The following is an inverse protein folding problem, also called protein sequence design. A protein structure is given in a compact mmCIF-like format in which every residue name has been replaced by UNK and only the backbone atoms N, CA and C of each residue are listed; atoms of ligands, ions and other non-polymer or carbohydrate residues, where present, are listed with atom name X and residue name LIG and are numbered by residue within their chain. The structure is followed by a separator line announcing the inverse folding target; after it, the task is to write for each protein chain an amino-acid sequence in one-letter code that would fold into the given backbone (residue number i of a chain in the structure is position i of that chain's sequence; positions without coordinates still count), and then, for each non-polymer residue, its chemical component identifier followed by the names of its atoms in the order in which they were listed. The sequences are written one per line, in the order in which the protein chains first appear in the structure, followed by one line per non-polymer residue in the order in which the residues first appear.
data_IF_225467212295
#
_entry.id   IF_225467212295
#
_cell.length_a   1.000
_cell.length_b   1.000
_cell.length_c   1.000
_cell.angle_alpha   90.00
_cell.angle_beta   90.00
_cell.angle_gamma   90.00
#
_symmetry.space_group_name_H-M   'P 1'
#
loop_
_entity.id
_entity.type
_entity.pdbx_description
1 polymer ?
#
# COMPACT_ATOMS: atom_id res chain seq x y z
N UNK A 1 -13.52 12.84 -30.46
CA UNK A 1 -12.59 13.91 -29.37
C UNK A 1 -12.76 13.56 -28.13
N UNK A 2 -11.46 12.96 -27.63
CA UNK A 2 -10.79 12.75 -26.64
C UNK A 2 -10.82 13.23 -25.48
N UNK A 3 -11.78 13.88 -24.58
CA UNK A 3 -12.27 14.38 -23.50
C UNK A 3 -11.15 14.65 -22.62
N UNK A 4 -10.34 15.68 -22.52
CA UNK A 4 -9.01 16.78 -21.81
C UNK A 4 -9.08 16.00 -20.31
N UNK A 5 -10.69 15.69 -19.85
CA UNK A 5 -10.18 15.52 -18.76
C UNK A 5 -10.68 13.94 -17.85
N UNK A 6 -10.22 13.43 -19.10
CA UNK A 6 -9.70 11.70 -19.16
C UNK A 6 -8.17 11.12 -19.29
N UNK A 7 -7.58 11.06 -18.63
CA UNK A 7 -6.15 10.53 -18.32
C UNK A 7 -5.84 9.20 -18.05
N UNK A 8 -5.24 8.12 -19.22
CA UNK A 8 -4.91 7.43 -19.23
C UNK A 8 -3.01 7.25 -18.71
N UNK A 9 -2.52 6.45 -17.45
CA UNK A 9 -1.00 6.31 -17.40
C UNK A 9 -1.06 5.37 -17.56
N UNK A 10 0.46 4.63 -18.35
CA UNK A 10 1.24 3.37 -18.09
C UNK A 10 2.27 3.24 -17.56
N UNK A 11 2.86 2.53 -16.99
CA UNK A 11 4.38 2.35 -16.51
C UNK A 11 4.42 0.83 -16.58
N UNK A 12 5.83 0.82 -17.49
CA UNK A 12 6.25 -0.63 -17.54
C UNK A 12 7.94 -0.47 -16.89
N UNK A 13 8.36 -1.61 -16.05
CA UNK A 13 9.68 -1.38 -15.69
C UNK A 13 10.45 -2.50 -15.76
N UNK A 14 12.17 -3.10 -16.32
CA UNK A 14 12.66 -4.18 -15.71
C UNK A 14 13.98 -3.48 -15.00
N UNK A 15 13.58 -4.34 -14.04
CA UNK A 15 14.42 -3.93 -13.01
C UNK A 15 15.49 -5.09 -12.33
N UNK A 16 16.62 -4.69 -11.80
CA UNK A 16 17.59 -6.07 -10.77
C UNK A 16 17.04 -6.28 -9.63
N UNK A 17 15.58 -7.53 -9.49
CA UNK A 17 15.43 -7.84 -8.49
C UNK A 17 16.21 -8.10 -7.38
N UNK A 18 15.88 -9.18 -6.57
CA UNK A 18 16.24 -9.81 -5.59
C UNK A 18 17.56 -10.17 -5.70
N UNK A 19 18.65 -9.87 -4.34
CA UNK A 19 20.51 -10.20 -4.49
C UNK A 19 20.21 -12.01 -4.88
N UNK A 20 19.27 -12.45 -4.03
CA UNK A 20 19.34 -13.71 -3.97
C UNK A 20 18.41 -14.62 -4.47
N UNK A 21 18.48 -13.68 -5.70
CA UNK A 21 17.44 -14.45 -6.82
C UNK A 21 18.22 -15.16 -7.90
N UNK A 22 18.08 -16.25 -8.54
CA UNK A 22 18.92 -17.08 -9.85
C UNK A 22 18.29 -16.19 -10.90
N UNK A 23 17.11 -15.69 -10.54
CA UNK A 23 16.86 -14.82 -11.89
C UNK A 23 17.12 -13.10 -11.62
N UNK A 24 17.85 -12.65 -11.99
CA UNK A 24 17.79 -11.16 -11.13
C UNK A 24 17.19 -9.83 -11.99
N UNK A 25 15.99 -10.58 -12.80
CA UNK A 25 15.26 -9.72 -14.08
C UNK A 25 13.44 -9.52 -12.98
N UNK A 26 13.55 -8.52 -12.61
CA UNK A 26 12.77 -8.22 -11.71
C UNK A 26 11.32 -7.49 -12.96
N UNK A 27 9.87 -7.36 -13.13
CA UNK A 27 9.43 -7.13 -14.30
C UNK A 27 7.94 -6.17 -13.45
N UNK A 28 7.59 -4.92 -13.87
CA UNK A 28 6.88 -4.36 -12.80
C UNK A 28 5.48 -3.65 -14.07
N UNK A 29 4.44 -3.36 -14.17
CA UNK A 29 3.70 -2.85 -14.76
C UNK A 29 2.30 -2.12 -13.88
N UNK A 30 2.04 -1.09 -14.36
CA UNK A 30 1.00 -0.28 -14.08
C UNK A 30 -0.08 0.39 -14.88
N UNK A 31 -1.43 0.03 -14.61
CA UNK A 31 -2.16 1.04 -15.76
C UNK A 31 -2.82 2.05 -14.47
N UNK A 32 -2.79 3.08 -14.93
CA UNK A 32 -3.84 3.72 -14.44
C UNK A 32 -4.90 5.10 -14.80
N UNK A 33 -5.86 4.81 -14.59
CA UNK A 33 -6.54 5.84 -15.43
C UNK A 33 -7.05 6.97 -14.38
N UNK A 34 -7.23 8.59 -14.23
CA UNK A 34 -7.30 9.97 -13.73
C UNK A 34 -8.79 10.42 -14.87
N UNK A 35 -9.30 10.85 -13.71
CA UNK A 35 -10.75 11.82 -14.47
C UNK A 35 -10.74 13.33 -13.42
N UNK A 36 -10.53 14.34 -14.33
CA UNK A 36 -10.12 15.31 -13.75
C UNK A 36 -9.21 16.14 -13.74
N UNK A 37 -8.41 16.79 -12.75
CA UNK A 37 -7.12 17.46 -12.53
C UNK A 37 -5.92 16.10 -12.88
N UNK A 38 -5.53 15.89 -13.65
CA UNK A 38 -4.63 14.72 -13.69
C UNK A 38 -3.12 15.11 -13.32
N UNK A 39 -2.71 14.30 -12.71
CA UNK A 39 -0.69 14.53 -11.76
C UNK A 39 -0.24 13.98 -13.24
N UNK A 40 0.99 14.59 -13.23
CA UNK A 40 2.05 14.47 -14.86
C UNK A 40 2.78 12.82 -13.79
N UNK A 41 2.47 12.64 -12.63
CA UNK A 41 3.43 11.53 -11.44
C UNK A 41 3.05 10.58 -11.37
N UNK A 42 3.70 9.43 -11.29
CA UNK A 42 3.38 7.64 -10.95
C UNK A 42 2.48 7.68 -9.70
N UNK A 43 2.45 8.36 -8.27
CA UNK A 43 1.55 8.24 -7.65
C UNK A 43 0.56 9.87 -7.76
N UNK A 44 -0.47 9.05 -6.99
CA UNK A 44 -1.31 10.50 -6.62
C UNK A 44 -1.42 10.97 -5.18
N UNK A 45 -0.93 12.57 -4.82
CA UNK A 45 -0.62 12.68 -3.61
C UNK A 45 -1.82 12.45 -2.85
N UNK A 46 -1.52 12.22 -1.15
CA UNK A 46 -2.65 11.66 -0.68
C UNK A 46 -3.69 12.74 -0.16
N UNK A 47 -3.32 13.84 -0.46
CA UNK A 47 -4.35 15.26 -0.57
C UNK A 47 -3.68 16.16 -1.00
N UNK A 48 -5.10 17.21 -1.94
CA UNK A 48 -4.20 18.03 -3.04
C UNK A 48 -4.75 19.58 -2.20
N UNK A 49 -5.62 19.45 -0.89
CA UNK A 49 -5.79 20.58 -0.05
C UNK A 49 -7.23 21.37 -0.52
N UNK A 50 -7.60 20.34 -1.77
CA UNK A 50 -9.12 21.29 -2.66
C UNK A 50 -8.46 21.53 -3.42
N UNK A 51 -7.10 21.57 -4.06
CA UNK A 51 -6.35 22.28 -5.02
C UNK A 51 -6.69 21.59 -6.72
N UNK A 52 -7.22 20.44 -6.33
CA UNK A 52 -7.29 19.51 -7.50
C UNK A 52 -8.39 18.58 -7.36
N UNK A 53 -9.23 18.69 -8.16
CA UNK A 53 -10.74 17.71 -8.06
C UNK A 53 -10.07 16.44 -9.30
N UNK A 54 -9.89 15.54 -8.58
CA UNK A 54 -9.76 14.10 -9.35
C UNK A 54 -10.28 12.88 -8.68
N UNK A 55 -10.22 11.74 -9.73
CA UNK A 55 -11.06 10.46 -9.35
C UNK A 55 -9.48 9.53 -9.92
N UNK A 56 -8.95 8.76 -9.72
CA UNK A 56 -8.10 7.65 -9.66
C UNK A 56 -8.20 6.37 -9.72
N UNK A 57 -7.68 5.57 -10.97
CA UNK A 57 -8.22 4.17 -10.29
C UNK A 57 -7.05 3.30 -11.14
N UNK A 58 -5.80 2.70 -10.22
CA UNK A 58 -4.64 2.04 -11.21
C UNK A 58 -4.58 0.69 -10.42
N UNK A 59 -3.98 -0.10 -11.53
CA UNK A 59 -3.90 -1.47 -11.05
C UNK A 59 -2.21 -1.75 -11.01
N UNK A 60 -1.89 -2.57 -10.77
CA UNK A 60 -0.17 -2.87 -11.02
C UNK A 60 -0.44 -4.28 -10.49
N UNK A 61 0.73 -4.71 -10.96
CA UNK A 61 1.85 -6.17 -11.17
C UNK A 61 3.09 -5.83 -11.07
N UNK A 62 3.86 -6.64 -10.30
CA UNK A 62 4.85 -6.93 -10.58
C UNK A 62 5.41 -8.63 -9.76
N UNK A 63 6.53 -9.20 -10.66
CA UNK A 63 6.89 -10.47 -10.75
C UNK A 63 8.22 -10.42 -11.04
N UNK A 64 9.07 -11.54 -10.67
CA UNK A 64 10.04 -11.94 -10.78
C UNK A 64 10.08 -13.64 -10.39
N UNK A 65 10.85 -13.79 -11.28
CA UNK A 65 11.09 -15.79 -11.33
C UNK A 65 12.12 -16.04 -10.51
N UNK A 66 11.81 -17.12 -9.93
CA UNK A 66 13.14 -18.06 -9.25
C UNK A 66 13.51 -16.76 -8.02
N UNK A 67 12.99 -16.15 -7.06
CA UNK A 67 12.93 -15.39 -6.38
C UNK A 67 14.04 -15.25 -5.07
N UNK A 68 13.88 -16.86 -4.57
CA UNK A 68 14.32 -17.25 -3.61
C UNK A 68 13.90 -18.62 -4.18
N UNK A 69 14.05 -19.49 -3.09
CA UNK A 69 14.41 -21.08 -2.97
C UNK A 69 13.48 -21.34 -1.39
N UNK A 70 12.84 -22.51 -1.39
CA UNK A 70 11.96 -22.79 -0.26
C UNK A 70 12.97 -23.81 0.62
N UNK A 71 13.24 -23.44 1.71
CA UNK A 71 14.14 -23.68 2.98
C UNK A 71 14.12 -25.46 3.24
N UNK A 72 13.31 -26.05 2.60
CA UNK A 72 13.06 -27.33 3.16
C UNK A 72 12.94 -28.43 1.73
N UNK A 73 11.84 -28.03 0.59
CA UNK A 73 12.04 -28.58 -0.69
C UNK A 73 13.09 -28.55 -1.47
N UNK A 74 13.60 -27.08 -1.26
CA UNK A 74 14.51 -26.88 -2.71
C UNK A 74 14.51 -26.31 -3.69
N UNK A 75 12.85 -25.75 -3.84
CA UNK A 75 12.34 -25.46 -5.24
C UNK A 75 12.39 -23.87 -5.14
N UNK A 76 12.46 -23.79 -6.66
CA UNK A 76 12.70 -22.45 -6.75
C UNK A 76 11.14 -21.73 -6.14
N UNK A 77 11.07 -20.63 -5.73
CA UNK A 77 9.77 -19.85 -5.64
C UNK A 77 9.47 -18.10 -6.50
N UNK A 78 8.80 -18.49 -6.25
CA UNK A 78 8.44 -17.05 -7.53
C UNK A 78 7.60 -15.74 -6.70
N UNK A 79 8.23 -14.64 -7.29
CA UNK A 79 7.46 -13.56 -6.42
C UNK A 79 6.13 -12.73 -7.33
N UNK A 80 5.24 -12.62 -7.12
CA UNK A 80 3.98 -12.18 -7.50
C UNK A 80 3.49 -11.47 -6.50
N UNK A 81 3.24 -9.79 -6.86
CA UNK A 81 2.80 -8.26 -5.90
C UNK A 81 1.34 -8.15 -6.97
N UNK A 82 0.33 -8.27 -6.91
CA UNK A 82 -0.84 -7.01 -7.48
C UNK A 82 -1.38 -6.50 -6.43
N UNK A 83 -1.98 -5.26 -6.99
CA UNK A 83 -2.55 -4.32 -6.54
C UNK A 83 -3.36 -3.59 -7.01
N UNK A 84 -4.36 -3.53 -6.55
CA UNK A 84 -5.78 -2.70 -7.55
C UNK A 84 -6.16 -0.97 -6.48
N UNK A 85 -5.84 -0.08 -6.35
CA UNK A 85 -6.43 1.06 -6.04
C UNK A 85 -7.06 2.28 -6.39
N UNK A 86 -7.75 3.18 -5.80
CA UNK A 86 -8.68 4.18 -5.93
C UNK A 86 -8.35 5.43 -4.98
N UNK A 87 -8.31 6.37 -5.47
CA UNK A 87 -8.10 7.57 -5.03
C UNK A 87 -8.97 8.88 -5.44
N UNK A 88 -9.55 9.79 -4.56
CA UNK A 88 -10.97 10.43 -4.63
C UNK A 88 -10.56 11.59 -3.67
N UNK A 89 -10.60 12.88 -4.65
CA UNK A 89 -10.79 13.89 -4.24
C UNK A 89 -11.66 15.25 -4.74
N UNK A 90 -12.44 15.35 -4.08
CA UNK A 90 -13.73 16.13 -4.27
C UNK A 90 -14.39 17.29 -3.34
N UNK A 91 -15.17 18.63 -3.91
CA UNK A 91 -15.30 19.32 -3.04
C UNK A 91 -16.55 18.88 -2.67
N UNK A 92 -16.57 19.03 -1.16
CA UNK A 92 -17.88 18.94 -1.08
C UNK A 92 -18.68 19.79 0.37
N UNK A 93 -19.68 20.57 0.53
CA UNK A 93 -20.03 21.69 0.91
C UNK A 93 -18.70 22.50 1.16
N UNK A 94 -18.63 22.85 2.29
CA UNK A 94 -17.84 24.23 2.52
C UNK A 94 -16.27 23.62 2.52
N UNK A 95 -15.96 22.17 2.12
CA UNK A 95 -14.76 21.75 2.10
C UNK A 95 -14.58 21.06 1.13
N UNK A 96 -13.57 19.52 1.32
CA UNK A 96 -13.21 18.44 0.33
C UNK A 96 -12.82 17.49 1.12
N UNK A 97 -13.75 16.53 0.11
CA UNK A 97 -13.86 15.05 0.85
C UNK A 97 -12.36 14.38 -0.18
N UNK A 98 -11.85 13.85 0.39
CA UNK A 98 -10.63 13.07 0.62
C UNK A 98 -10.63 11.23 0.89
N UNK A 99 -10.49 10.27 -0.25
CA UNK A 99 -10.88 9.28 0.31
C UNK A 99 -9.62 8.11 -0.70
N UNK A 100 -9.40 7.55 0.11
CA UNK A 100 -8.18 6.50 -0.85
C UNK A 100 -8.38 5.09 -0.70
N UNK A 101 -8.45 4.11 -1.20
CA UNK A 101 -8.13 2.64 -0.54
C UNK A 101 -7.28 2.02 -1.59
N UNK A 102 -6.43 0.88 -0.98
CA UNK A 102 -6.00 0.15 -1.99
C UNK A 102 -6.45 -1.61 -1.78
N UNK A 103 -6.57 -2.83 -2.64
CA UNK A 103 -6.25 -3.87 -2.37
C UNK A 103 -4.87 -4.64 -2.97
N UNK A 104 -4.29 -5.13 -1.98
CA UNK A 104 -2.76 -5.89 -2.67
C UNK A 104 -3.13 -7.69 -1.83
N UNK A 105 -2.33 -8.31 -3.06
CA UNK A 105 -2.29 -9.75 -2.66
C UNK A 105 -0.63 -9.96 -2.95
N UNK A 106 0.15 -10.72 -2.28
CA UNK A 106 1.65 -11.22 -2.23
C UNK A 106 0.81 -12.34 -2.55
N UNK A 107 1.74 -13.12 -3.52
CA UNK A 107 2.00 -14.41 -3.39
C UNK A 107 3.80 -14.53 -3.70
N UNK A 108 3.85 -16.10 -3.42
CA UNK A 108 5.23 -16.55 -3.08
C UNK A 108 5.41 -17.99 -3.23
N UNK A 109 4.78 -18.52 -4.29
CA UNK A 109 4.45 -19.66 -5.08
C UNK A 109 4.09 -20.49 -3.89
N UNK A 110 2.46 -20.19 -3.09
CA UNK A 110 2.24 -20.92 -1.92
C UNK A 110 2.79 -21.57 -1.20
N UNK A 111 4.39 -20.89 -1.07
CA UNK A 111 5.19 -21.69 -0.21
C UNK A 111 4.86 -21.42 1.35
N UNK A 112 4.60 -23.10 1.65
CA UNK A 112 4.18 -22.88 3.34
C UNK A 112 5.77 -22.72 4.04
N UNK A 113 6.81 -23.35 3.48
CA UNK A 113 7.89 -23.10 4.60
C UNK A 113 9.07 -21.84 4.68
N UNK A 114 9.66 -21.26 5.30
CA UNK A 114 10.77 -20.53 5.07
C UNK A 114 11.54 -20.34 3.99
N UNK A 115 12.01 -19.19 3.53
CA UNK A 115 12.53 -18.97 2.12
C UNK A 115 14.01 -18.89 2.54
N UNK A 116 14.88 -19.36 1.55
CA UNK A 116 16.39 -19.37 1.41
C UNK A 116 17.05 -18.73 0.03
N UNK A 117 18.39 -18.41 0.37
CA UNK A 117 18.29 -17.73 -1.40
C UNK A 117 19.36 -19.55 -1.64
N UNK A 118 19.66 -19.35 -3.10
CA UNK A 118 20.61 -20.15 -3.93
C UNK A 118 21.33 -21.32 -3.72
N UNK A 119 22.04 -20.94 -2.56
CA UNK A 119 23.24 -21.41 -1.85
C UNK A 119 22.77 -22.12 -0.60
N UNK A 120 20.94 -21.91 -0.28
CA UNK A 120 19.90 -22.38 0.54
C UNK A 120 20.38 -22.14 1.74
N UNK A 121 20.78 -21.09 1.85
CA UNK A 121 20.79 -20.61 3.37
C UNK A 121 20.27 -19.44 3.53
N UNK A 122 18.67 -19.88 4.85
CA UNK A 122 17.93 -19.20 5.34
C UNK A 122 17.80 -17.56 5.34
N UNK A 123 17.01 -17.35 4.24
CA UNK A 123 17.18 -15.67 4.50
C UNK A 123 16.16 -15.16 5.67
N UNK A 124 14.84 -16.08 5.99
CA UNK A 124 14.11 -15.86 7.30
C UNK A 124 13.56 -17.03 7.96
N UNK A 125 13.69 -16.92 9.57
CA UNK A 125 13.37 -17.99 10.08
C UNK A 125 11.47 -17.93 9.95
N UNK A 126 11.43 -17.10 9.47
CA UNK A 126 9.28 -16.86 9.04
C UNK A 126 9.05 -17.63 8.09
N UNK A 127 8.19 -18.72 8.07
CA UNK A 127 7.30 -19.21 6.98
C UNK A 127 7.11 -18.28 6.11
N UNK A 128 7.26 -18.38 4.67
CA UNK A 128 6.22 -17.86 3.74
C UNK A 128 5.18 -17.40 3.84
N UNK A 129 4.68 -18.67 3.90
CA UNK A 129 2.75 -18.58 4.33
C UNK A 129 2.43 -17.34 5.64
N UNK A 130 3.34 -17.09 6.30
CA UNK A 130 3.10 -15.70 7.30
C UNK A 130 3.40 -14.34 6.45
N UNK A 131 3.43 -14.14 5.40
CA UNK A 131 3.93 -12.95 4.48
C UNK A 131 2.88 -13.26 3.61
N UNK A 132 3.07 -13.83 3.03
CA UNK A 132 2.05 -13.99 1.54
C UNK A 132 0.54 -14.17 1.88
N UNK A 133 -0.28 -13.50 1.13
CA UNK A 133 -2.00 -13.34 1.32
C UNK A 133 -1.88 -12.57 0.73
N UNK A 134 -2.99 -11.70 1.36
CA UNK A 134 -4.02 -10.22 0.62
C UNK A 134 -4.54 -9.31 1.75
N UNK A 135 -4.38 -8.24 1.48
CA UNK A 135 -5.19 -6.98 2.35
C UNK A 135 -5.90 -6.31 1.43
N UNK A 136 -6.16 -5.14 2.51
CA UNK A 136 -7.23 -3.89 1.98
C UNK A 136 -6.91 -2.60 3.25
N UNK A 137 -6.70 -1.46 2.70
CA UNK A 137 -7.03 -0.48 3.65
C UNK A 137 -7.75 0.99 2.43
N UNK A 138 -8.81 1.19 3.78
CA UNK A 138 -9.45 2.47 3.39
C UNK A 138 -9.09 3.74 4.45
N UNK A 139 -9.00 4.66 3.79
CA UNK A 139 -8.51 6.25 4.41
C UNK A 139 -9.86 7.09 3.59
N UNK A 140 -10.54 7.55 5.20
CA UNK A 140 -11.50 9.03 4.32
C UNK A 140 -11.01 10.09 4.81
N UNK A 141 -10.80 11.41 4.63
CA UNK A 141 -10.89 12.20 5.71
C UNK A 141 -11.80 13.43 5.24
N UNK A 142 -11.81 14.80 5.60
CA UNK A 142 -12.67 15.66 5.50
C UNK A 142 -12.01 17.14 5.49
N UNK A 143 -11.53 18.22 4.98
CA UNK A 143 -10.57 19.44 5.31
C UNK A 143 -11.99 20.42 5.20
N UNK A 144 -11.80 20.98 6.12
CA UNK A 144 -12.74 22.01 6.89
C UNK A 144 -11.55 23.35 7.07
N UNK A 145 -11.62 24.21 6.18
CA UNK A 145 -10.43 25.18 6.59
C UNK A 145 -8.67 24.99 6.92
N UNK A 146 -8.62 24.86 7.58
CA UNK A 146 -6.79 24.10 8.38
C UNK A 146 -7.31 22.76 9.15
N UNK A 147 -8.28 21.97 8.83
CA UNK A 147 -8.56 21.31 9.94
C UNK A 147 -8.56 19.86 8.74
N UNK A 148 -8.49 18.93 8.75
CA UNK A 148 -8.80 17.69 8.20
C UNK A 148 -8.80 16.23 9.25
N UNK A 149 -10.02 15.82 10.13
CA UNK A 149 -10.50 14.77 10.60
C UNK A 149 -10.43 13.99 9.56
N UNK A 150 -9.64 12.33 10.09
CA UNK A 150 -9.80 11.30 8.95
C UNK A 150 -9.74 9.95 9.68
N UNK A 151 -10.23 9.16 9.40
CA UNK A 151 -10.10 7.94 9.45
C UNK A 151 -9.79 6.70 8.63
N UNK A 152 -9.38 5.52 8.93
CA UNK A 152 -8.26 4.93 8.01
C UNK A 152 -8.74 3.03 8.94
N UNK A 153 -9.11 2.31 7.71
CA UNK A 153 -9.07 0.73 8.38
C UNK A 153 -8.25 -0.18 7.23
N UNK A 154 -7.37 -1.00 8.17
CA UNK A 154 -6.63 -1.61 7.26
C UNK A 154 -6.86 -3.14 7.41
N UNK A 155 -6.31 -3.67 7.01
CA UNK A 155 -6.43 -5.63 7.03
C UNK A 155 -5.59 -5.93 5.93
N UNK A 156 -4.76 -6.94 6.56
CA UNK A 156 -3.84 -8.30 6.25
C UNK A 156 -4.42 -9.65 6.77
N UNK A 157 -4.44 -10.43 5.51
CA UNK A 157 -4.46 -11.90 5.98
C UNK A 157 -3.30 -12.68 5.57
N UNK A 158 -3.15 -13.24 6.02
CA UNK A 158 -1.85 -14.42 5.68
C UNK A 158 -2.44 -15.60 4.87
N UNK A 159 -1.71 -16.55 4.07
CA UNK A 159 -2.16 -17.94 3.69
C UNK A 159 -1.80 -19.04 4.83
N UNK A 160 -1.09 -18.22 6.15
CA UNK A 160 -1.02 -19.48 7.09
C UNK A 160 -2.10 -19.56 7.73
N UNK A 161 -2.22 -21.02 8.05
CA UNK A 161 -3.73 -21.65 8.43
C UNK A 161 -3.62 -21.18 9.98
N UNK A 162 -2.84 -20.84 11.18
CA UNK A 162 -3.07 -19.88 12.06
C UNK A 162 -3.42 -18.78 12.13
N UNK A 163 -3.19 -17.98 11.14
CA UNK A 163 -3.38 -16.45 10.92
C UNK A 163 -2.12 -15.90 11.31
N UNK A 164 -0.94 -16.27 11.64
CA UNK A 164 0.35 -15.80 12.25
C UNK A 164 0.52 -14.95 10.88
N UNK A 165 1.04 -13.64 11.43
CA UNK A 165 1.31 -12.41 10.46
C UNK A 165 0.00 -11.76 10.16
N UNK A 166 -0.97 -12.35 10.11
CA UNK A 166 -2.20 -11.49 9.82
C UNK A 166 -2.80 -10.29 10.89
N UNK A 167 -3.35 -9.25 10.46
CA UNK A 167 -3.51 -7.97 11.60
C UNK A 167 -4.84 -7.56 10.67
N UNK A 168 -5.18 -6.62 11.77
CA UNK A 168 -6.03 -5.34 11.73
C UNK A 168 -5.72 -4.21 12.17
N UNK A 169 -5.63 -3.26 11.91
CA UNK A 169 -5.76 -1.51 12.37
C UNK A 169 -7.09 -1.11 12.12
N UNK A 170 -7.36 -0.24 12.75
CA UNK A 170 -8.29 1.18 12.68
C UNK A 170 -7.32 2.30 13.36
N UNK A 171 -7.66 3.25 12.41
CA UNK A 171 -7.09 4.94 13.17
C UNK A 171 -7.93 5.81 12.50
N UNK A 172 -7.77 6.50 13.57
CA UNK A 172 -8.52 7.78 14.02
C UNK A 172 -7.69 9.32 13.56
N UNK A 173 -7.58 10.10 13.18
CA UNK A 173 -6.97 11.55 14.11
C UNK A 173 -7.10 12.72 13.19
N UNK A 174 -6.23 13.58 13.29
CA UNK A 174 -6.86 15.17 12.94
C UNK A 174 -5.72 15.66 12.27
N UNK A 175 -5.32 16.27 11.03
CA UNK A 175 -4.68 16.98 10.65
C UNK A 175 -4.59 18.62 10.69
N UNK A 176 -3.83 19.82 10.79
CA UNK A 176 -4.11 20.85 10.86
C UNK A 176 -2.30 21.08 9.69
N UNK A 177 -3.53 21.90 8.81
CA UNK A 177 -2.50 22.55 7.77
C UNK A 177 -2.05 23.89 7.89
N UNK A 178 -0.56 24.47 8.14
CA UNK A 178 -0.33 25.80 7.96
C UNK A 178 0.06 25.92 6.22
N UNK A 179 -1.17 25.77 5.29
CA UNK A 179 -1.08 26.03 4.16
C UNK A 179 0.16 27.33 3.61
N UNK A 180 0.45 28.35 4.08
CA UNK A 180 1.01 29.28 3.81
C UNK A 180 2.69 28.85 4.05
N UNK A 181 2.92 28.01 4.87
CA UNK A 181 4.36 27.52 5.23
C UNK A 181 4.45 26.22 5.06
N UNK A 182 3.65 25.59 4.00
CA UNK A 182 3.97 23.76 3.60
C UNK A 182 4.29 23.20 4.44
N UNK A 183 3.09 23.75 5.83
CA UNK A 183 3.60 22.48 7.10
C UNK A 183 2.36 22.06 7.38
N UNK A 184 2.49 20.90 7.68
CA UNK A 184 1.39 20.10 8.74
C UNK A 184 1.23 19.41 9.96
N UNK A 185 0.34 19.35 10.71
CA UNK A 185 0.79 18.84 11.83
C UNK A 185 -0.41 17.31 12.12
N UNK A 186 0.45 16.42 11.77
CA UNK A 186 -0.73 15.08 12.19
C UNK A 186 -0.40 14.64 13.84
N UNK A 187 -1.89 14.59 14.18
CA UNK A 187 -2.12 13.95 15.15
C UNK A 187 -2.77 12.56 14.96
N UNK A 188 -2.48 11.24 15.44
CA UNK A 188 -4.00 10.13 15.26
C UNK A 188 -3.32 8.85 17.15
N UNK A 189 -4.81 8.28 16.74
CA UNK A 189 -4.59 6.88 17.41
C UNK A 189 -4.89 5.37 16.77
N UNK A 190 -4.43 4.86 16.87
CA UNK A 190 -4.46 3.84 16.06
C UNK A 190 -4.73 2.37 17.13
N UNK A 191 -5.54 1.30 16.84
CA UNK A 191 -5.52 0.18 17.55
C UNK A 191 -5.20 -0.93 16.70
N UNK A 192 -4.31 -1.61 16.97
CA UNK A 192 -3.87 -2.31 15.70
C UNK A 192 -3.47 -4.28 16.72
N UNK A 193 -4.70 -4.92 16.15
CA UNK A 193 -5.18 -6.14 16.58
C UNK A 193 -4.27 -7.44 15.62
N UNK A 194 -2.94 -7.73 15.98
CA UNK A 194 -2.34 -9.02 15.49
C UNK A 194 -2.92 -10.16 16.11
N UNK A 195 -3.31 -10.92 14.75
CA UNK A 195 -4.24 -12.20 14.96
C UNK A 195 -3.34 -13.43 14.87
N UNK A 196 -3.38 -14.50 15.19
CA UNK A 196 -2.56 -15.61 15.44
C UNK A 196 -2.89 -16.68 16.56
N UNK A 197 -1.50 -17.45 17.16
CA UNK A 197 -1.79 -18.04 18.15
C UNK A 197 -1.10 -17.10 19.40
N UNK A 198 -0.78 -16.14 19.55
CA UNK A 198 -0.28 -14.81 20.32
C UNK A 198 -0.95 -13.54 19.97
N UNK A 199 -2.55 -13.33 19.89
CA UNK A 199 -3.12 -12.94 19.45
C UNK A 199 -3.08 -11.47 20.51
N UNK A 200 -2.81 -10.20 19.58
CA UNK A 200 -3.10 -9.45 20.99
C UNK A 200 -3.01 -7.85 20.40
N UNK A 201 -3.67 -6.70 21.20
CA UNK A 201 -3.79 -6.08 20.87
C UNK A 201 -2.84 -4.44 21.31
N UNK A 202 -2.83 -3.63 20.32
CA UNK A 202 -1.44 -2.53 20.59
C UNK A 202 -2.23 -1.00 20.54
N UNK A 203 -2.60 -0.40 21.12
CA UNK A 203 -2.92 0.63 21.08
C UNK A 203 -1.27 1.47 21.05
N UNK A 204 -1.58 2.62 20.07
CA UNK A 204 -0.05 3.56 19.66
C UNK A 204 -1.22 4.94 19.35
N UNK A 205 -0.58 5.77 19.73
CA UNK A 205 -0.69 7.36 19.81
C UNK A 205 0.71 7.75 18.91
N UNK A 206 0.41 8.54 17.93
CA UNK A 206 0.98 9.26 16.95
C UNK A 206 1.03 10.54 16.73
N UNK A 207 2.28 11.37 17.16
CA UNK A 207 2.20 12.81 16.60
C UNK A 207 3.22 12.57 15.28
N UNK A 208 3.23 13.83 14.57
CA UNK A 208 3.92 14.15 13.34
C UNK A 208 3.80 15.23 12.77
N UNK A 209 5.06 16.18 12.41
CA UNK A 209 5.42 17.40 12.21
C UNK A 209 6.23 17.11 10.65
N UNK A 210 5.26 17.63 9.21
CA UNK A 210 5.67 17.67 8.09
C UNK A 210 5.93 18.61 7.77
N UNK A 211 7.14 19.11 6.42
CA UNK A 211 7.60 20.06 5.73
C UNK A 211 7.55 19.51 4.58
N UNK A 212 7.13 20.03 3.44
CA UNK A 212 6.52 20.30 2.21
C UNK A 212 7.29 20.73 1.36
N UNK A 213 8.24 20.60 0.27
CA UNK A 213 8.78 21.80 -0.73
C UNK A 213 8.11 22.12 -1.97
#
# INVERSE_FOLDING_TARGET
QINEQNHLKYYASRNRGSRFADSTSRNSFRLQWNHGDAEPNYYNCSNYLGKKQTVAIGIALDKQDRFAADAITLEDVDYQLFTIDAFIEQPWAEGYLTFESAYTELDLDDTSNPLADFSFEPLSAIPASQTQGHGYYAQAGYMLGHWQPWIMLEDWQTDNPLNNGSWRAKRIGLTYYLQEKNIYFKFGIENTEVLGEDSKDITTAALGMYLYY
#
